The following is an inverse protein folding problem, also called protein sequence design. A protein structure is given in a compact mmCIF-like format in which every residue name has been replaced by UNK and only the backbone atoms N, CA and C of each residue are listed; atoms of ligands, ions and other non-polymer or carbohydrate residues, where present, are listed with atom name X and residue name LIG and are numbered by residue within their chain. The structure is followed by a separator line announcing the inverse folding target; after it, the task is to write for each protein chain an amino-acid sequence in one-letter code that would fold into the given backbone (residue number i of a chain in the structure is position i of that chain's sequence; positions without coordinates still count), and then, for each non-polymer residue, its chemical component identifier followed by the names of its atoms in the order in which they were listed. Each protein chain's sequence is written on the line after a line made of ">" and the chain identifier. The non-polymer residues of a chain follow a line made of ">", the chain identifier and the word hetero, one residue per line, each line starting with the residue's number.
data_IF_858006882943
#
_entry.id   IF_858006882943
#
_cell.length_a   1.000
_cell.length_b   1.000
_cell.length_c   1.000
_cell.angle_alpha   90.00
_cell.angle_beta   90.00
_cell.angle_gamma   90.00
#
_symmetry.space_group_name_H-M   'P 1'
#
loop_
_entity.id
_entity.type
_entity.pdbx_description
1 polymer ?
#
# COMPACT_ATOMS: atom_id res chain seq x y z
N UNK A 1 11.40 2.84 -10.62
CA UNK A 1 11.55 1.07 -9.98
C UNK A 1 10.61 0.15 -10.21
N UNK A 2 10.46 -0.82 -10.99
CA UNK A 2 9.58 -1.76 -11.17
C UNK A 2 9.68 -3.26 -10.27
N UNK A 3 8.69 -3.82 -10.14
CA UNK A 3 8.32 -4.59 -9.31
C UNK A 3 7.37 -5.64 -9.51
N UNK A 4 8.14 -7.03 -10.13
CA UNK A 4 7.61 -8.07 -10.11
C UNK A 4 7.36 -9.08 -9.60
N UNK A 5 5.93 -9.70 -9.12
CA UNK A 5 5.32 -11.02 -8.34
C UNK A 5 5.04 -11.82 -9.58
N UNK A 6 5.83 -12.81 -9.48
CA UNK A 6 6.21 -14.21 -10.38
C UNK A 6 5.25 -15.46 -9.36
N UNK A 7 4.42 -16.24 -10.09
CA UNK A 7 4.07 -17.32 -9.13
C UNK A 7 4.31 -17.54 -7.97
N UNK A 8 3.63 -16.32 -7.33
CA UNK A 8 4.26 -15.75 -5.68
C UNK A 8 2.74 -17.35 -4.73
N UNK A 9 3.37 -17.90 -3.99
CA UNK A 9 2.03 -19.13 -3.37
C UNK A 9 2.57 -19.01 -1.96
N UNK A 10 1.41 -18.78 -0.98
CA UNK A 10 1.92 -19.04 0.49
C UNK A 10 0.98 -19.62 1.47
N UNK A 11 1.93 -20.82 2.23
CA UNK A 11 0.87 -21.57 2.78
C UNK A 11 0.86 -21.22 4.09
N UNK A 12 0.37 -21.41 5.13
CA UNK A 12 0.85 -21.42 6.65
C UNK A 12 -0.23 -22.03 7.20
N UNK A 13 0.84 -22.87 8.17
CA UNK A 13 -0.23 -23.96 9.00
C UNK A 13 -1.20 -24.62 8.15
N UNK A 14 -1.04 -25.17 7.18
CA UNK A 14 -1.46 -25.88 5.77
C UNK A 14 -2.55 -25.83 5.14
N UNK A 15 -2.84 -24.14 5.04
CA UNK A 15 -3.91 -23.77 4.54
C UNK A 15 -2.65 -23.09 3.51
N UNK A 16 -3.67 -22.91 2.55
CA UNK A 16 -2.83 -22.03 1.03
C UNK A 16 -3.20 -20.34 0.97
N UNK A 17 -2.74 -19.79 1.14
CA UNK A 17 -3.87 -18.55 1.46
C UNK A 17 -3.58 -17.36 0.04
N UNK A 18 -2.58 -17.77 -0.86
CA UNK A 18 -2.08 -17.64 -2.04
C UNK A 18 -1.09 -18.46 -2.86
N UNK A 19 -1.77 -18.55 -3.96
CA UNK A 19 -1.95 -19.39 -5.03
C UNK A 19 -1.96 -19.31 -6.41
N UNK A 20 -0.47 -19.02 -6.65
CA UNK A 20 0.43 -18.71 -7.76
C UNK A 20 0.02 -17.29 -8.51
N UNK A 21 -0.07 -16.57 -7.84
CA UNK A 21 -0.01 -14.92 -7.90
C UNK A 21 1.11 -14.57 -8.73
N UNK A 22 0.52 -13.89 -10.24
CA UNK A 22 1.71 -12.96 -10.51
C UNK A 22 1.17 -11.54 -10.50
N UNK A 23 1.89 -10.78 -10.68
CA UNK A 23 1.81 -9.06 -11.12
C UNK A 23 2.83 -8.48 -11.17
N UNK A 24 2.26 -7.34 -12.34
CA UNK A 24 3.51 -6.64 -12.53
C UNK A 24 3.18 -4.68 -12.51
N UNK A 25 3.92 -4.43 -11.46
CA UNK A 25 3.80 -2.75 -11.13
C UNK A 25 5.12 -2.18 -11.92
N UNK A 26 4.60 -1.20 -12.81
CA UNK A 26 5.72 -0.48 -13.59
C UNK A 26 6.28 0.70 -12.63
N UNK A 27 7.33 1.49 -12.95
CA UNK A 27 8.02 2.18 -12.83
C UNK A 27 6.52 3.32 -12.49
N UNK A 28 6.53 4.49 -11.32
CA UNK A 28 5.52 5.22 -11.13
C UNK A 28 4.30 5.01 -11.30
N UNK A 29 4.17 3.58 -11.45
CA UNK A 29 1.91 3.57 -11.06
C UNK A 29 2.18 3.10 -9.99
N UNK A 30 1.20 2.92 -9.59
CA UNK A 30 -0.12 2.93 -8.45
C UNK A 30 -1.05 1.71 -9.04
N UNK A 31 -0.80 0.90 -8.53
CA UNK A 31 -1.31 -1.04 -8.26
C UNK A 31 -2.20 -1.26 -7.46
N UNK A 32 -3.50 -1.01 -7.53
CA UNK A 32 -4.10 -1.70 -6.49
C UNK A 32 -4.48 -3.05 -6.52
N UNK A 33 -4.76 -3.80 -5.18
CA UNK A 33 -5.18 -5.01 -4.65
C UNK A 33 -6.49 -5.36 -4.24
N UNK A 34 -7.56 -5.43 -4.82
CA UNK A 34 -8.79 -5.36 -4.15
C UNK A 34 -9.40 -6.84 -4.35
N UNK A 35 -10.46 -6.80 -3.70
CA UNK A 35 -11.32 -8.16 -3.47
C UNK A 35 -11.97 -8.58 -1.70
N UNK A 36 -12.28 -9.41 -1.61
CA UNK A 36 -12.92 -9.54 -0.65
C UNK A 36 -11.85 -9.98 0.58
N UNK A 37 -13.03 -9.61 1.90
CA UNK A 37 -11.97 -9.96 3.39
C UNK A 37 -11.52 -11.46 3.30
N UNK A 38 -10.07 -11.71 3.54
CA UNK A 38 -9.38 -12.72 3.57
C UNK A 38 -9.28 -13.75 2.52
N UNK A 39 -8.97 -12.82 0.95
CA UNK A 39 -8.75 -12.93 -0.18
C UNK A 39 -7.11 -13.51 -0.45
N UNK A 40 -6.56 -12.85 0.70
CA UNK A 40 -4.68 -13.38 0.33
C UNK A 40 -4.18 -11.81 0.12
N UNK A 41 -5.01 -10.59 -0.32
CA UNK A 41 -4.23 -9.67 -0.05
C UNK A 41 -2.96 -8.83 0.64
N UNK A 42 -3.31 -8.92 1.58
CA UNK A 42 -2.38 -8.69 2.84
C UNK A 42 -1.33 -9.32 2.89
N UNK A 43 -1.61 -10.67 2.89
CA UNK A 43 -0.55 -12.06 2.68
C UNK A 43 0.44 -12.19 1.81
N UNK A 44 0.00 -11.54 0.57
CA UNK A 44 0.77 -11.04 -0.92
C UNK A 44 1.42 -10.10 -0.07
N UNK A 45 0.86 -8.55 0.64
CA UNK A 45 2.24 -7.77 0.22
C UNK A 45 2.82 -7.43 1.41
N UNK A 46 2.58 -8.60 2.75
CA UNK A 46 3.74 -9.30 3.28
C UNK A 46 4.92 -10.07 2.71
N UNK A 47 4.84 -10.56 1.77
CA UNK A 47 5.75 -10.94 0.79
C UNK A 47 6.74 -9.92 -0.25
N UNK A 48 5.95 -9.35 -0.35
CA UNK A 48 6.60 -7.87 -1.05
C UNK A 48 7.54 -7.13 -0.19
N UNK A 49 6.82 -7.03 1.46
CA UNK A 49 7.85 -6.17 2.09
C UNK A 49 8.62 -6.83 2.92
N UNK A 50 9.01 -8.45 3.22
CA UNK A 50 9.86 -9.45 3.12
C UNK A 50 9.47 -9.57 4.62
N UNK A 51 8.43 -9.51 4.94
CA UNK A 51 7.63 -9.75 6.46
C UNK A 51 7.23 -11.40 6.82
N UNK A 52 7.00 -11.87 5.07
CA UNK A 52 6.40 -13.44 4.52
C UNK A 52 7.35 -13.92 4.05
N UNK A 53 7.88 -14.73 4.10
CA UNK A 53 8.58 -15.91 2.91
C UNK A 53 7.49 -16.48 2.09
N UNK A 54 7.61 -16.71 0.71
CA UNK A 54 6.93 -17.46 -0.24
C UNK A 54 7.03 -18.65 0.02
N UNK A 55 6.34 -19.33 -0.14
CA UNK A 55 6.42 -21.08 -0.48
C UNK A 55 7.01 -21.99 -1.55
N UNK A 56 6.46 -20.48 -2.59
CA UNK A 56 7.03 -20.95 -3.76
C UNK A 56 6.81 -19.52 -4.74
N UNK A 57 7.51 -19.40 -5.87
CA UNK A 57 7.78 -18.04 -6.45
C UNK A 57 8.95 -17.33 -6.07
N UNK A 58 8.54 -16.36 -6.41
CA UNK A 58 9.51 -14.95 -6.23
C UNK A 58 9.40 -13.71 -6.53
N UNK A 59 9.86 -12.62 -5.59
CA UNK A 59 8.97 -10.92 -5.81
C UNK A 59 10.54 -10.86 -6.22
N UNK A 60 10.46 -9.64 -7.57
CA UNK A 60 11.53 -9.02 -7.63
C UNK A 60 11.01 -7.67 -7.55
N UNK A 61 12.69 -6.83 -7.53
CA UNK A 61 12.54 -5.23 -8.02
C UNK A 61 13.74 -5.16 -9.44
N UNK A 62 13.27 -4.19 -10.08
CA UNK A 62 13.99 -4.42 -11.11
C UNK A 62 15.17 -5.38 -11.69
N UNK A 63 13.89 -6.92 -11.70
CA UNK A 63 14.49 -7.91 -12.00
C UNK A 63 15.34 -8.57 -11.16
N UNK A 64 15.75 -7.81 -9.53
CA UNK A 64 16.95 -8.56 -8.82
C UNK A 64 15.59 -9.28 -8.00
N UNK A 65 15.85 -10.39 -7.08
CA UNK A 65 14.89 -11.05 -6.83
C UNK A 65 15.30 -10.52 -5.04
N UNK A 66 14.67 -10.27 -4.57
CA UNK A 66 13.97 -9.68 -3.41
C UNK A 66 14.43 -10.43 -2.15
N UNK A 67 14.76 -11.46 -1.63
CA UNK A 67 15.04 -12.73 -1.25
C UNK A 67 16.72 -12.23 -0.90
N UNK A 68 17.06 -12.28 -1.99
CA UNK A 68 18.70 -12.47 -2.53
C UNK A 68 19.23 -10.80 -1.78
N UNK A 69 18.89 -9.94 -1.59
CA UNK A 69 19.41 -8.72 -1.05
C UNK A 69 19.52 -8.75 0.51
N UNK A 70 20.44 -8.30 1.01
CA UNK A 70 20.13 -7.64 2.43
C UNK A 70 18.71 -6.86 2.98
N UNK A 71 18.84 -7.08 4.23
CA UNK A 71 17.96 -6.76 4.56
C UNK A 71 17.97 -4.93 4.16
N UNK A 72 18.86 -4.60 4.92
CA UNK A 72 19.13 -2.41 4.62
C UNK A 72 19.02 -2.17 3.40
N UNK A 73 19.49 -3.47 2.02
CA UNK A 73 19.36 -2.78 0.59
C UNK A 73 17.92 -2.90 0.12
N UNK A 74 17.20 -3.97 1.00
CA UNK A 74 15.72 -3.79 -0.28
C UNK A 74 15.09 -2.70 1.06
N UNK A 75 15.57 -2.11 2.68
CA UNK A 75 14.96 -1.07 3.10
C UNK A 75 15.27 -0.12 2.37
N UNK A 76 16.36 0.18 1.84
CA UNK A 76 16.29 1.33 0.89
C UNK A 76 15.82 1.49 -0.43
N UNK A 77 14.94 0.41 -0.82
CA UNK A 77 14.60 0.39 -1.90
C UNK A 77 12.89 0.39 -1.64
N UNK A 78 12.65 -0.12 -1.12
CA UNK A 78 11.20 -0.28 -0.75
C UNK A 78 11.05 0.27 0.76
N UNK A 79 9.67 1.23 0.70
CA UNK A 79 9.02 1.10 2.46
C UNK A 79 7.76 0.40 2.26
N UNK A 80 7.33 -0.02 3.52
CA UNK A 80 5.72 -0.38 3.56
C UNK A 80 5.29 0.42 5.11
N UNK A 81 3.96 0.29 4.87
CA UNK A 81 3.19 0.90 5.81
C UNK A 81 1.83 -0.76 6.12
N UNK A 82 2.11 -1.24 6.60
CA UNK A 82 1.33 -2.40 7.27
C UNK A 82 0.17 -1.79 7.82
N UNK A 83 -0.39 -2.88 8.01
CA UNK A 83 -2.39 -2.26 8.42
C UNK A 83 -2.53 -2.14 9.67
N UNK A 84 -1.48 -3.31 11.20
CA UNK A 84 -1.58 -2.39 12.21
C UNK A 84 0.03 -2.02 12.27
N UNK A 85 0.13 -1.03 12.51
CA UNK A 85 1.33 -0.06 12.76
C UNK A 85 1.27 0.45 14.29
N UNK A 86 1.31 -0.60 15.16
CA UNK A 86 0.95 -0.34 16.91
C UNK A 86 2.43 0.23 17.31
N UNK A 87 2.48 1.22 17.49
CA UNK A 87 3.88 1.57 18.49
C UNK A 87 2.81 1.67 20.00
N UNK A 88 3.61 0.85 20.52
CA UNK A 88 3.41 1.07 22.40
C UNK A 88 3.70 2.26 23.17
N UNK A 89 5.68 2.47 22.32
CA UNK A 89 6.26 3.26 22.82
C UNK A 89 5.38 5.08 22.82
N UNK A 90 5.81 5.66 23.96
CA UNK A 90 5.46 7.26 23.51
C UNK A 90 6.44 7.95 22.58
N UNK A 91 6.64 7.78 21.66
CA UNK A 91 7.55 8.64 20.40
C UNK A 91 6.83 10.12 20.07
N UNK A 92 7.83 11.38 19.99
CA UNK A 92 7.37 12.00 19.33
C UNK A 92 6.92 12.08 17.94
N UNK A 93 6.32 12.71 17.37
CA UNK A 93 6.04 12.81 15.87
C UNK A 93 8.02 12.89 15.02
N UNK A 94 8.12 13.61 15.61
CA UNK A 94 9.85 13.49 14.81
C UNK A 94 10.70 12.24 15.12
N UNK A 95 10.71 11.76 16.50
CA UNK A 95 11.45 10.53 16.28
C UNK A 95 10.66 9.25 15.17
N UNK A 96 9.57 9.59 15.06
CA UNK A 96 9.06 7.96 14.56
C UNK A 96 8.94 8.51 12.90
N UNK A 97 9.04 9.65 12.79
CA UNK A 97 10.03 10.10 11.23
C UNK A 97 11.07 9.96 11.21
N UNK A 98 12.06 10.17 12.06
CA UNK A 98 13.19 9.58 12.09
C UNK A 98 13.75 8.27 12.05
N UNK A 99 12.96 7.57 12.47
CA UNK A 99 13.01 5.76 11.91
C UNK A 99 12.89 6.02 10.79
N UNK A 100 12.67 6.45 9.54
CA UNK A 100 12.57 6.21 8.71
C UNK A 100 14.03 6.23 7.82
N UNK A 101 14.94 6.60 8.45
CA UNK A 101 16.38 6.95 8.35
C UNK A 101 17.16 5.62 8.98
N UNK A 102 16.64 4.90 9.12
CA UNK A 102 17.79 3.97 9.13
C UNK A 102 18.25 3.26 8.82
N UNK A 103 17.63 2.65 7.62
CA UNK A 103 18.23 2.11 6.74
C UNK A 103 19.72 3.03 5.95
N UNK A 104 19.47 4.41 6.20
CA UNK A 104 20.40 4.97 5.79
C UNK A 104 22.03 4.97 6.88
N UNK A 105 21.46 4.61 7.88
CA UNK A 105 22.32 5.28 9.26
C UNK A 105 22.84 4.01 8.80
N UNK A 106 24.41 3.90 9.74
CA UNK A 106 25.62 2.74 10.25
C UNK A 106 25.24 2.55 11.63
N UNK A 107 25.44 1.40 12.09
CA UNK A 107 25.18 0.90 13.61
C UNK A 107 25.96 1.61 14.47
N UNK A 108 26.02 2.59 14.30
CA UNK A 108 26.47 3.30 15.73
C UNK A 108 26.85 5.44 14.94
N UNK A 109 25.54 5.30 13.89
CA UNK A 109 25.82 6.47 12.85
C UNK A 109 24.98 7.64 13.91
N UNK A 110 25.41 8.77 14.48
CA UNK A 110 24.40 9.94 14.85
C UNK A 110 23.28 10.29 13.41
N UNK A 111 22.45 10.89 14.04
CA UNK A 111 21.17 11.40 13.14
C UNK A 111 22.10 13.07 12.58
N UNK A 112 22.62 12.70 11.13
CA UNK A 112 22.73 13.71 10.60
C UNK A 112 22.14 15.27 9.71
N UNK A 113 22.73 16.39 9.50
CA UNK A 113 21.86 17.02 8.93
C UNK A 113 20.68 17.15 8.05
N UNK A 114 21.23 15.86 6.83
CA UNK A 114 20.65 15.50 5.95
C UNK A 114 19.36 14.57 6.23
N UNK A 115 19.81 13.77 7.45
CA UNK A 115 18.73 13.16 7.96
C UNK A 115 17.17 13.89 7.96
N UNK A 116 18.01 15.08 9.28
CA UNK A 116 17.09 16.01 9.84
C UNK A 116 16.19 16.71 8.39
N UNK A 117 17.03 17.01 7.67
CA UNK A 117 16.01 17.78 6.25
C UNK A 117 15.15 16.67 5.41
N UNK A 118 15.66 15.98 5.90
CA UNK A 118 15.23 15.05 4.88
C UNK A 118 13.66 14.69 5.54
N UNK A 119 13.42 14.74 7.27
CA UNK A 119 12.66 14.08 7.60
C UNK A 119 11.70 15.52 7.71
N UNK A 120 11.92 16.82 7.70
CA UNK A 120 11.41 17.94 7.82
C UNK A 120 10.67 17.64 6.37
N UNK A 121 11.70 17.47 5.18
CA UNK A 121 10.69 17.43 4.15
C UNK A 121 9.61 16.39 3.48
N UNK A 122 10.04 15.46 4.43
CA UNK A 122 8.74 14.21 4.71
C UNK A 122 7.24 14.34 5.35
N UNK A 123 7.95 15.52 6.34
CA UNK A 123 6.52 15.98 7.53
C UNK A 123 6.01 17.11 6.52
N UNK A 124 6.40 18.09 5.28
CA UNK A 124 5.93 18.84 4.75
C UNK A 124 5.20 18.25 4.12
N UNK A 125 5.55 17.47 2.90
CA UNK A 125 5.13 16.71 2.19
C UNK A 125 3.74 15.74 2.78
N UNK A 126 3.36 15.86 3.83
CA UNK A 126 1.96 15.35 4.43
C UNK A 126 1.40 15.90 4.90
N UNK A 127 1.61 17.35 5.13
CA UNK A 127 1.25 18.66 5.92
C UNK A 127 1.62 18.64 7.25
N UNK A 128 2.29 17.60 8.26
CA UNK A 128 2.30 17.35 9.39
C UNK A 128 3.32 18.05 10.07
N UNK A 129 3.98 19.34 10.08
CA UNK A 129 5.42 19.86 10.37
C UNK A 129 4.47 20.77 11.48
N UNK A 130 3.21 21.15 12.01
CA UNK A 130 2.99 21.47 13.00
C UNK A 130 2.88 20.40 14.43
N UNK A 131 2.29 19.23 14.01
CA UNK A 131 2.70 18.15 14.68
C UNK A 131 4.23 17.56 15.63
N UNK A 132 5.61 18.14 14.54
CA UNK A 132 7.02 17.52 15.20
C UNK A 132 7.09 17.46 16.28
N UNK A 133 6.34 18.02 17.49
CA UNK A 133 6.85 17.78 19.01
C UNK A 133 6.21 16.90 19.41
N UNK A 134 5.10 16.98 19.08
CA UNK A 134 3.96 15.99 19.61
C UNK A 134 4.04 14.54 19.92
N UNK A 135 3.37 13.97 21.06
CA UNK A 135 3.61 12.22 21.30
C UNK A 135 2.15 11.72 19.86
N UNK A 136 3.28 11.00 19.46
CA UNK A 136 2.54 9.98 18.75
C UNK A 136 0.91 9.47 18.88
N UNK A 137 0.98 8.99 20.08
CA UNK A 137 0.14 8.23 20.73
C UNK A 137 -1.46 9.23 20.81
N UNK A 138 -0.99 10.44 21.00
CA UNK A 138 -2.00 11.51 21.02
C UNK A 138 -2.30 12.14 20.19
N UNK A 139 -1.99 11.48 18.73
CA UNK A 139 -2.52 12.29 17.38
C UNK A 139 -3.50 11.24 17.33
N UNK A 140 -5.16 11.58 16.27
CA UNK A 140 -6.07 11.37 15.64
C UNK A 140 -5.28 10.20 14.71
N UNK A 141 -6.48 9.36 14.16
CA UNK A 141 -5.96 8.56 13.30
C UNK A 141 -5.54 9.28 12.19
N UNK A 142 -6.55 10.02 11.45
CA UNK A 142 -5.57 10.55 10.23
C UNK A 142 -4.26 11.28 10.36
N UNK A 143 -3.96 11.85 11.25
CA UNK A 143 -2.80 12.53 11.71
C UNK A 143 -1.41 11.65 11.64
N UNK A 144 -2.24 10.22 12.64
CA UNK A 144 -0.73 8.74 12.60
C UNK A 144 -0.63 8.42 11.52
N UNK A 145 -1.64 8.60 10.06
CA UNK A 145 -1.67 7.89 9.31
C UNK A 145 -0.67 8.64 8.07
N UNK A 146 -1.12 10.38 8.32
CA UNK A 146 0.36 11.02 7.70
C UNK A 146 1.49 10.84 8.26
N UNK A 147 2.09 10.60 9.77
CA UNK A 147 2.84 10.74 10.23
C UNK A 147 4.12 9.34 9.82
N UNK A 148 3.10 8.64 9.72
CA UNK A 148 3.68 7.00 8.73
C UNK A 148 4.01 6.94 7.78
N UNK A 149 2.90 8.01 6.83
CA UNK A 149 3.53 7.63 5.11
C UNK A 149 4.55 9.00 5.37
N UNK A 150 5.17 10.13 5.99
CA UNK A 150 6.08 10.37 6.22
C UNK A 150 7.49 9.81 7.08
N UNK A 151 7.13 9.04 7.69
CA UNK A 151 8.20 7.75 8.18
C UNK A 151 8.78 6.75 6.51
N UNK A 152 7.71 6.50 6.16
CA UNK A 152 7.88 6.19 4.82
C UNK A 152 8.42 6.43 3.84
N UNK A 153 8.43 8.04 3.61
CA UNK A 153 8.83 9.02 2.68
C UNK A 153 10.48 9.34 3.03
N UNK A 154 10.35 9.72 4.19
CA UNK A 154 11.69 9.87 4.80
C UNK A 154 12.94 8.93 4.61
N UNK A 155 12.25 7.56 4.38
CA UNK A 155 13.10 5.73 3.79
C UNK A 155 13.55 6.69 2.92
N UNK A 156 13.09 7.32 1.85
CA UNK A 156 13.29 8.00 0.54
C UNK A 156 13.28 6.55 -0.55
N UNK A 157 11.86 5.90 -0.47
CA UNK A 157 12.01 4.77 -1.33
C UNK A 157 11.87 4.77 -2.85
N UNK A 158 11.83 4.04 -3.45
CA UNK A 158 11.50 3.86 -4.86
C UNK A 158 10.33 3.06 -4.70
N UNK A 159 9.78 2.19 -4.19
CA UNK A 159 8.49 1.50 -4.14
C UNK A 159 8.13 1.49 -2.52
N UNK A 160 6.65 1.82 -2.47
CA UNK A 160 5.85 2.08 -1.41
C UNK A 160 4.73 1.43 -1.47
N UNK A 161 4.74 0.12 -0.59
CA UNK A 161 3.75 -0.93 0.05
C UNK A 161 2.91 -0.43 0.67
N UNK A 162 1.35 -0.50 0.60
CA UNK A 162 0.81 0.16 1.35
C UNK A 162 -0.62 -1.24 1.77
N UNK A 163 -0.73 -1.59 2.52
CA UNK A 163 -1.65 -2.25 3.30
C UNK A 163 -2.91 -1.76 4.29
N UNK A 164 -3.74 -1.38 3.26
CA UNK A 164 -4.92 -0.50 4.09
C UNK A 164 -4.70 0.44 4.21
N UNK A 165 -4.68 1.30 3.60
CA UNK A 165 -3.89 2.53 4.31
C UNK A 165 -5.22 3.91 4.80
N UNK A 166 -6.34 3.59 4.16
CA UNK A 166 -7.11 4.41 4.28
C UNK A 166 -8.37 3.79 5.24
N UNK A 167 -7.90 2.95 5.81
CA UNK A 167 -8.64 2.45 7.47
C UNK A 167 -9.12 3.15 8.13
N UNK A 168 -10.08 3.57 8.71
CA UNK A 168 -10.49 4.07 9.85
C UNK A 168 -10.34 5.92 9.26
N UNK A 169 -9.77 6.07 8.65
CA UNK A 169 -9.94 7.32 8.25
C UNK A 169 -11.60 8.19 7.10
N UNK A 170 -11.77 9.29 7.80
CA UNK A 170 -12.90 10.03 6.96
C UNK A 170 -12.67 10.08 5.79
N UNK A 171 -13.55 10.49 4.92
CA UNK A 171 -13.55 10.84 3.61
C UNK A 171 -12.65 11.67 3.28
N UNK A 172 -12.17 12.76 3.89
CA UNK A 172 -11.39 14.05 3.29
C UNK A 172 -9.87 13.78 3.27
N UNK A 173 -9.46 12.88 4.82
CA UNK A 173 -8.57 12.23 5.01
C UNK A 173 -8.34 11.14 4.22
N UNK A 174 -9.31 9.66 3.74
CA UNK A 174 -8.58 8.95 2.56
C UNK A 174 -8.18 9.76 1.48
N UNK A 175 -8.75 10.71 0.52
CA UNK A 175 -8.67 11.56 -0.74
C UNK A 175 -7.07 12.06 -0.39
N UNK A 176 -7.06 13.01 0.58
CA UNK A 176 -5.67 13.76 0.72
C UNK A 176 -4.23 12.26 0.95
N UNK A 177 -4.54 11.07 1.70
CA UNK A 177 -3.68 10.25 1.76
C UNK A 177 -3.24 9.44 0.51
N UNK A 178 -4.41 9.17 -0.49
CA UNK A 178 -4.29 8.45 -1.83
C UNK A 178 -3.84 9.75 -2.92
N UNK A 179 -4.00 11.00 -2.78
CA UNK A 179 -3.82 11.93 -3.74
C UNK A 179 -2.05 12.46 -3.38
N UNK A 180 -1.84 12.23 -1.91
CA UNK A 180 -0.47 11.88 -1.57
C UNK A 180 0.72 11.09 -2.39
N UNK A 181 0.07 9.98 -2.21
CA UNK A 181 0.55 8.61 -2.88
C UNK A 181 0.29 8.71 -4.00
N UNK A 182 -0.40 9.08 -4.88
CA UNK A 182 -0.46 8.77 -6.33
C UNK A 182 0.55 9.93 -7.06
N UNK A 183 0.28 11.25 -5.95
CA UNK A 183 1.66 12.29 -6.68
C UNK A 183 3.06 12.32 -5.77
N UNK A 184 3.38 11.39 -5.25
CA UNK A 184 4.80 10.89 -4.62
C UNK A 184 5.36 10.65 -5.92
N UNK A 185 4.90 9.95 -7.35
CA UNK A 185 5.59 9.60 -8.20
C UNK A 185 6.52 8.25 -8.16
N UNK A 186 6.11 7.19 -7.07
CA UNK A 186 6.58 6.62 -6.36
C UNK A 186 5.82 4.94 -6.83
N UNK A 187 6.74 4.09 -7.14
CA UNK A 187 5.97 2.89 -7.72
C UNK A 187 5.01 2.09 -6.23
N UNK A 188 3.90 2.03 -6.70
CA UNK A 188 2.89 1.71 -5.24
C UNK A 188 2.44 0.78 -5.67
N UNK A 189 2.38 -0.13 -4.42
CA UNK A 189 1.23 -1.43 -4.54
C UNK A 189 0.58 -1.17 -3.06
N UNK A 190 -0.60 -1.02 -3.29
CA UNK A 190 -1.63 -1.20 -2.44
C UNK A 190 -2.90 -2.07 -2.05
N UNK A 191 -3.46 -2.55 -1.08
CA UNK A 191 -3.96 -3.28 -1.03
C UNK A 191 -5.53 -2.23 -0.43
N UNK A 192 -6.80 -2.50 -1.10
CA UNK A 192 -7.85 -1.02 -1.11
C UNK A 192 -9.04 -1.90 -0.97
N UNK A 193 -9.92 -1.68 0.47
CA UNK A 193 -11.16 -1.99 0.01
C UNK A 193 -11.86 -1.56 -0.45
N UNK A 194 -11.61 0.24 -0.50
CA UNK A 194 -12.77 0.83 -1.19
C UNK A 194 -12.68 0.77 -2.90
N UNK A 195 -13.59 0.49 -3.82
CA UNK A 195 -13.64 0.08 -4.99
C UNK A 195 -13.84 1.56 -5.64
N UNK A 196 -14.22 2.35 -5.42
CA UNK A 196 -14.31 3.96 -5.92
C UNK A 196 -13.08 4.93 -5.77
N UNK A 197 -12.30 4.31 -4.52
CA UNK A 197 -11.02 4.85 -4.21
C UNK A 197 -10.20 4.56 -5.02
N UNK A 198 -10.06 2.46 -5.39
CA UNK A 198 -9.48 1.88 -6.01
C UNK A 198 -9.12 2.68 -7.37
N UNK A 199 -10.62 2.62 -8.00
CA UNK A 199 -11.12 3.26 -9.37
C UNK A 199 -10.29 4.48 -9.87
N UNK A 200 -10.09 5.87 -8.75
CA UNK A 200 -9.64 7.09 -8.61
C UNK A 200 -8.41 6.92 -9.03
N UNK A 201 -7.89 6.07 -7.90
CA UNK A 201 -6.23 6.21 -7.65
C UNK A 201 -5.18 5.54 -8.09
N UNK A 202 -5.83 4.07 -8.73
CA UNK A 202 -4.86 3.32 -9.24
C UNK A 202 -4.79 3.39 -10.77
N UNK A 203 -3.94 2.79 -11.19
CA UNK A 203 -2.99 2.65 -12.63
C UNK A 203 -4.07 1.27 -13.54
N UNK A 204 -3.88 0.16 -12.22
CA UNK A 204 -4.00 -0.81 -12.73
C UNK A 204 -4.73 -1.66 -11.27
N UNK A 205 -5.65 -2.52 -11.51
CA UNK A 205 -6.28 -3.27 -10.85
C UNK A 205 -5.82 -4.78 -10.70
N UNK A 206 -5.82 -5.42 -9.51
CA UNK A 206 -5.35 -7.22 -9.70
C UNK A 206 -6.42 -7.59 -8.28
N UNK A 207 -7.45 -7.89 -9.00
CA UNK A 207 -8.88 -8.34 -8.05
C UNK A 207 -8.37 -10.17 -7.35
N UNK A 208 -8.32 -10.43 -6.15
CA UNK A 208 -7.73 -11.03 -5.63
C UNK A 208 -9.06 -11.80 -4.80
N UNK A 209 -9.35 -12.86 -5.50
CA UNK A 209 -10.03 -13.59 -4.85
C UNK A 209 -9.56 -15.37 -4.70
N UNK A 210 -9.90 -16.17 -3.13
CA UNK A 210 -9.92 -17.44 -2.60
C UNK A 210 -8.19 -17.85 -3.12
N UNK A 211 -7.76 -16.65 -3.02
CA UNK A 211 -5.50 -16.64 -3.43
C UNK A 211 -5.53 -16.56 -4.33
N UNK A 212 -6.14 -16.39 -5.49
CA UNK A 212 -5.86 -16.24 -6.84
C UNK A 212 -6.58 -14.95 -7.48
N UNK A 213 -5.17 -14.47 -8.30
CA UNK A 213 -5.96 -13.30 -9.18
C UNK A 213 -6.96 -13.63 -10.09
N UNK A 214 -8.30 -13.06 -9.80
CA UNK A 214 -9.38 -13.48 -10.76
C UNK A 214 -9.13 -12.43 -11.87
N UNK A 215 -9.02 -11.55 -11.76
CA UNK A 215 -9.04 -10.48 -12.80
C UNK A 215 -7.69 -9.02 -13.10
N UNK A 216 -7.23 -8.86 -13.79
CA UNK A 216 -6.28 -7.90 -13.48
C UNK A 216 -6.38 -6.96 -15.01
N UNK A 217 -6.66 -5.44 -14.74
CA UNK A 217 -6.26 -4.64 -15.71
C UNK A 217 -6.37 -3.03 -15.58
N UNK A 218 -7.22 -2.34 -16.28
CA UNK A 218 -7.20 -0.71 -15.94
C UNK A 218 -8.73 -0.67 -14.78
N UNK A 219 -8.95 -0.02 -14.06
CA UNK A 219 -10.07 -0.06 -13.73
C UNK A 219 -11.13 -0.19 -14.80
N UNK A 220 -10.99 0.43 -15.44
CA UNK A 220 -12.23 0.72 -16.39
C UNK A 220 -12.64 -0.83 -17.00
N UNK A 221 -11.77 -1.68 -17.24
CA UNK A 221 -11.88 -3.27 -17.56
C UNK A 221 -12.25 -4.24 -16.84
N UNK A 222 -11.39 -3.75 -15.72
CA UNK A 222 -12.01 -5.01 -14.04
C UNK A 222 -13.42 -4.65 -13.89
N UNK A 223 -13.23 -3.41 -12.99
CA UNK A 223 -14.57 -3.35 -12.27
C UNK A 223 -15.89 -3.75 -13.20
N UNK A 224 -16.03 -4.33 -13.30
CA UNK A 224 -17.51 -4.72 -14.81
C UNK A 224 -19.05 -5.21 -13.55
N UNK A 225 -19.89 -5.22 -13.91
CA UNK A 225 -21.23 -5.21 -13.27
C UNK A 225 -21.19 -7.01 -12.78
N UNK A 226 -20.74 -7.98 -13.96
CA UNK A 226 -20.58 -9.59 -13.45
C UNK A 226 -19.01 -9.19 -12.79
N UNK A 227 -18.49 -9.08 -12.93
CA UNK A 227 -17.14 -9.41 -11.81
C UNK A 227 -17.91 -8.99 -10.65
N UNK A 228 -18.32 -7.41 -10.74
CA UNK A 228 -18.69 -7.24 -8.69
C UNK A 228 -19.80 -7.83 -8.42
N UNK A 229 -20.72 -8.49 -9.15
CA UNK A 229 -21.47 -9.63 -9.03
C UNK A 229 -21.21 -11.31 -8.38
N UNK A 230 -20.10 -11.65 -8.85
CA UNK A 230 -19.31 -12.82 -9.18
C UNK A 230 -18.92 -12.36 -7.83
N UNK A 231 -17.62 -12.25 -7.29
CA UNK A 231 -16.40 -11.52 -6.25
C UNK A 231 -17.16 -11.13 -5.36
N UNK A 232 -17.83 -9.48 -5.32
CA UNK A 232 -18.47 -9.14 -4.20
C UNK A 232 -19.35 -9.50 -3.96
N UNK A 233 -20.20 -10.45 -4.63
CA UNK A 233 -21.92 -10.41 -3.86
C UNK A 233 -22.37 -9.25 -4.09
N UNK A 234 -22.66 -7.94 -5.36
CA UNK A 234 -23.19 -7.17 -5.59
C UNK A 234 -23.57 -6.78 -6.68
N UNK A 235 -24.47 -6.28 -6.49
CA UNK A 235 -25.25 -5.26 -8.43
C UNK A 235 -24.62 -3.96 -8.44
N UNK A 236 -23.95 -3.68 -9.30
CA UNK A 236 -23.09 -2.18 -9.66
C UNK A 236 -23.72 -1.91 -10.50
N UNK A 237 -23.75 -0.64 -10.73
CA UNK A 237 -24.05 0.19 -12.09
C UNK A 237 -23.00 1.30 -12.34
N UNK A 238 -21.98 1.38 -13.16
CA UNK A 238 -21.28 2.09 -13.80
C UNK A 238 -21.54 3.06 -14.15
N UNK A 239 -20.85 4.47 -13.73
CA UNK A 239 -21.67 5.43 -14.15
C UNK A 239 -19.32 6.58 -14.45
N UNK A 240 -20.00 7.32 -15.22
CA UNK A 240 -18.21 8.28 -15.29
C UNK A 240 -18.19 9.04 -14.35
N UNK A 241 -17.02 9.30 -13.79
CA UNK A 241 -16.57 10.39 -12.54
C UNK A 241 -17.22 11.93 -13.63
N UNK A 242 -18.01 13.06 -12.96
CA UNK A 242 -18.25 14.07 -13.71
C UNK A 242 -17.39 14.84 -14.04
N UNK A 243 -15.54 15.02 -12.83
CA UNK A 243 -14.97 15.73 -13.33
C UNK A 243 -13.45 14.97 -14.46
N UNK A 244 -13.49 13.59 -13.75
CA UNK A 244 -12.40 13.25 -14.58
C UNK A 244 -12.72 11.76 -15.26
N UNK A 245 -14.12 11.69 -15.20
CA UNK A 245 -14.06 10.08 -16.44
C UNK A 245 -13.82 9.37 -15.53
N UNK A 246 -13.28 8.77 -14.60
CA UNK A 246 -13.06 8.01 -13.68
C UNK A 246 -13.77 6.69 -13.59
N UNK A 247 -14.04 5.43 -13.39
CA UNK A 247 -15.45 4.67 -13.45
C UNK A 247 -15.94 4.83 -11.96
N UNK A 248 -17.26 5.06 -11.61
CA UNK A 248 -17.56 5.51 -10.23
C UNK A 248 -18.89 4.64 -10.49
N UNK A 249 -18.96 3.30 -9.19
CA UNK A 249 -19.48 2.46 -9.16
C UNK A 249 -20.83 2.95 -7.81
N UNK A 250 -21.92 2.81 -8.33
CA UNK A 250 -23.23 2.58 -7.59
C UNK A 250 -23.62 1.46 -7.34
N UNK A 251 -23.63 1.09 -6.04
CA UNK A 251 -23.68 0.20 -5.62
C UNK A 251 -25.39 -0.49 -5.04
N UNK A 252 -26.05 -1.50 -5.11
CA UNK A 252 -27.29 -1.93 -4.72
C UNK A 252 -27.29 -3.33 -4.82
N UNK A 253 -27.93 -4.05 -3.97
CA UNK A 253 -28.16 -5.50 -3.34
C UNK A 253 -28.42 -6.56 -4.15
N UNK A 254 -28.21 -7.52 -4.36
CA UNK A 254 -28.46 -8.45 -5.16
C UNK A 254 -29.59 -9.03 -4.79
N UNK A 255 -30.87 -9.40 -5.64
CA UNK A 255 -31.64 -9.70 -5.26
C UNK A 255 -31.91 -11.27 -4.43
N UNK A 256 -32.73 -11.54 -3.39
CA UNK A 256 -32.16 -12.39 -2.83
C UNK A 256 -33.28 -13.72 -3.52
N UNK A 257 -32.22 -14.54 -4.06
CA UNK A 257 -32.92 -15.98 -4.72
C UNK A 257 -33.95 -16.60 -4.27
#
# INVERSE_FOLDING_TARGET
>A
MQVDIDAVTVGISGALLVRDISLRAGSGQVVGLVGPNGSGKSTLLRCVYRALRPTAGAVRIDGEDLSAMNARESARRLAALPQEAGAEFDFTVAEVVAMGRLPHQGAMARVTDEDRRTCAAALEAVGAVHLTDRGFLTLSGGEKQRVLIARALAQQPQVLVLDEPTNHLDIAQQLEVLSLVRSSGLTVLTALHDLNLAALHCDLLHVVDGGRTVASGTPHDVLTPALLADVFGVRAHRVPHPETGAVQLLFDRLPAQ
#
